data_IF_259328585572
#
_entry.id   IF_259328585572
#
_cell.length_a   1.000
_cell.length_b   1.000
_cell.length_c   1.000
_cell.angle_alpha   90.00
_cell.angle_beta   90.00
_cell.angle_gamma   90.00
#
_symmetry.space_group_name_H-M   'P 1'
#
loop_
_entity.id
_entity.type
_entity.pdbx_description
1 polymer ?
#
# COMPACT_ATOMS: atom_id res chain seq x y z
N UNK A 1 -2.99 52.60 -42.23
CA UNK A 1 -1.02 52.80 -41.44
C UNK A 1 -1.81 52.36 -40.02
N UNK A 2 -2.15 51.16 -39.89
CA UNK A 2 -2.37 50.63 -38.60
C UNK A 2 -1.74 49.19 -38.39
N UNK A 3 -0.60 49.15 -37.61
CA UNK A 3 0.32 47.88 -37.61
C UNK A 3 -0.46 47.29 -36.81
N UNK A 4 -1.08 46.27 -36.76
CA UNK A 4 -1.88 44.86 -35.68
C UNK A 4 -0.82 44.66 -35.00
N UNK A 5 -0.13 45.03 -33.82
CA UNK A 5 1.25 44.40 -33.38
C UNK A 5 0.20 43.15 -32.62
N UNK A 6 0.67 41.72 -33.42
CA UNK A 6 0.38 40.46 -33.05
C UNK A 6 0.95 40.54 -31.40
N UNK A 7 -0.31 39.96 -30.07
CA UNK A 7 0.01 39.82 -29.09
C UNK A 7 -0.11 38.50 -29.26
N UNK A 8 0.76 37.41 -29.08
CA UNK A 8 1.32 35.84 -29.55
C UNK A 8 1.22 35.76 -27.76
N UNK A 9 0.00 35.61 -27.18
CA UNK A 9 -0.06 34.83 -26.11
C UNK A 9 0.00 33.20 -26.50
N UNK A 10 1.76 33.05 -26.16
CA UNK A 10 1.93 32.31 -25.72
C UNK A 10 1.79 30.74 -25.16
N UNK A 11 1.92 29.50 -25.36
CA UNK A 11 1.09 27.89 -24.46
C UNK A 11 2.47 28.57 -23.77
N UNK A 12 2.47 28.90 -22.51
CA UNK A 12 2.61 28.21 -21.19
C UNK A 12 2.62 28.36 -20.13
N UNK A 13 2.02 28.14 -18.85
CA UNK A 13 2.02 28.56 -17.41
C UNK A 13 0.81 29.22 -16.95
N UNK A 14 -0.30 29.48 -15.73
CA UNK A 14 0.73 28.67 -14.64
C UNK A 14 -0.26 28.36 -14.20
N UNK A 15 -0.46 26.71 -13.50
CA UNK A 15 -1.38 26.56 -12.56
C UNK A 15 -1.09 26.84 -11.15
N UNK A 16 -1.98 27.61 -11.04
CA UNK A 16 -1.74 28.14 -9.35
C UNK A 16 -3.38 28.22 -8.86
N UNK A 17 -3.58 27.48 -8.33
CA UNK A 17 -4.74 27.67 -7.17
C UNK A 17 -4.20 26.47 -5.89
N UNK A 18 -3.50 27.33 -5.31
CA UNK A 18 -3.21 26.42 -3.86
C UNK A 18 -4.59 26.75 -2.86
N UNK A 19 -5.29 25.18 -3.05
CA UNK A 19 -6.27 25.14 -1.79
C UNK A 19 -5.32 23.75 -1.20
N UNK A 20 -5.53 23.87 0.44
CA UNK A 20 -4.88 23.25 1.16
C UNK A 20 -4.85 21.73 1.11
N UNK A 21 -4.27 21.26 -0.08
CA UNK A 21 -4.56 19.55 -0.70
C UNK A 21 -3.28 18.63 0.47
N UNK A 22 -4.00 18.43 1.30
CA UNK A 22 -3.66 17.26 2.40
C UNK A 22 -3.90 15.91 1.32
N UNK A 23 -2.63 14.99 0.82
CA UNK A 23 -2.52 13.79 0.53
C UNK A 23 -2.37 13.23 1.48
N UNK A 24 -3.03 11.77 1.37
CA UNK A 24 -3.11 10.62 2.02
C UNK A 24 -1.87 9.63 1.55
N UNK A 25 -0.34 9.77 2.30
CA UNK A 25 0.50 8.59 1.34
C UNK A 25 -0.01 7.38 1.67
N UNK A 26 -0.05 6.64 0.18
CA UNK A 26 -0.49 5.21 -0.11
C UNK A 26 0.46 4.37 0.84
N UNK A 27 1.47 4.55 1.39
CA UNK A 27 2.20 3.47 1.61
C UNK A 27 2.88 3.25 3.02
N UNK A 28 2.44 4.17 3.99
CA UNK A 28 2.43 4.39 5.32
C UNK A 28 0.36 5.31 5.81
N UNK A 29 -0.30 5.67 4.66
CA UNK A 29 -1.52 6.41 5.67
C UNK A 29 -1.48 7.55 6.05
N UNK A 30 -0.37 8.04 6.14
CA UNK A 30 -0.10 9.71 6.87
C UNK A 30 -0.54 10.46 5.86
N UNK A 31 -1.42 11.71 6.60
CA UNK A 31 -1.81 12.63 5.70
C UNK A 31 -0.61 14.17 5.82
N UNK A 32 -0.26 14.26 4.36
CA UNK A 32 1.07 15.21 4.07
C UNK A 32 0.21 16.14 3.38
N UNK A 33 0.70 17.30 4.05
CA UNK A 33 0.96 18.73 3.01
C UNK A 33 1.34 18.50 0.99
N UNK A 34 0.62 18.68 0.76
CA UNK A 34 1.40 18.88 -1.18
C UNK A 34 1.70 20.44 -1.19
N UNK A 35 2.94 19.83 -1.29
CA UNK A 35 3.88 21.41 -1.52
C UNK A 35 4.69 20.96 -3.16
N UNK A 36 5.50 22.28 -3.28
CA UNK A 36 6.38 21.48 -4.14
C UNK A 36 7.89 21.28 -4.55
N UNK A 37 8.06 20.93 -3.01
CA UNK A 37 9.48 20.26 -2.74
C UNK A 37 8.97 18.74 -1.74
N UNK A 38 7.26 18.30 -1.65
CA UNK A 38 6.59 17.15 -1.50
C UNK A 38 7.17 16.64 -2.97
N UNK A 39 7.41 14.62 -2.38
CA UNK A 39 7.98 13.88 -3.30
C UNK A 39 7.03 13.08 -3.33
N UNK A 40 6.83 13.08 -4.74
CA UNK A 40 5.86 12.56 -5.76
C UNK A 40 5.73 11.62 -6.76
N UNK A 41 5.31 10.36 -7.15
CA UNK A 41 5.48 9.34 -7.93
C UNK A 41 4.13 9.37 -9.06
N UNK A 42 4.32 9.05 -10.31
CA UNK A 42 3.17 9.55 -11.20
C UNK A 42 2.84 7.90 -11.58
N UNK A 43 1.90 6.84 -11.03
CA UNK A 43 1.51 5.55 -11.61
C UNK A 43 0.28 5.72 -12.00
N UNK A 44 0.04 5.13 -13.50
CA UNK A 44 -0.98 4.78 -14.08
C UNK A 44 -1.85 6.18 -14.33
N UNK A 45 -1.72 7.79 -14.55
CA UNK A 45 -1.70 8.70 -14.55
C UNK A 45 -2.07 9.88 -13.25
N UNK A 46 -2.46 8.60 -12.20
CA UNK A 46 -2.07 9.25 -11.07
C UNK A 46 -1.09 9.87 -9.93
N UNK A 47 -1.13 10.93 -9.47
CA UNK A 47 -0.03 11.29 -8.63
C UNK A 47 -0.25 10.88 -7.45
N UNK A 48 0.62 10.15 -6.78
CA UNK A 48 0.70 9.64 -5.28
C UNK A 48 2.22 10.69 -5.01
N UNK A 49 1.43 11.18 -3.78
CA UNK A 49 2.66 11.91 -2.58
C UNK A 49 3.10 11.17 -1.60
N UNK A 50 4.15 11.20 -1.42
CA UNK A 50 5.28 10.70 -0.27
C UNK A 50 5.44 11.56 0.99
N UNK A 51 5.43 10.69 2.09
CA UNK A 51 5.75 11.47 3.66
C UNK A 51 7.32 11.88 3.68
N UNK A 52 7.87 10.48 3.03
CA UNK A 52 9.64 11.03 2.69
C UNK A 52 10.05 9.92 1.48
N UNK A 53 11.47 10.16 1.71
CA UNK A 53 12.23 9.18 0.75
C UNK A 53 11.98 7.63 1.01
N UNK A 54 11.85 7.41 1.70
CA UNK A 54 11.50 5.77 2.17
C UNK A 54 10.26 5.24 1.67
N UNK A 55 8.92 6.14 1.68
CA UNK A 55 7.86 5.75 0.98
C UNK A 55 7.83 6.09 0.14
N UNK A 56 8.35 6.59 -0.71
CA UNK A 56 8.64 7.13 -2.06
C UNK A 56 9.51 5.70 -2.83
N UNK A 57 10.55 5.25 -2.48
CA UNK A 57 11.28 4.34 -2.24
C UNK A 57 10.36 3.30 -2.35
N UNK A 58 9.47 2.92 -1.62
CA UNK A 58 8.66 1.81 -1.33
C UNK A 58 7.73 1.37 -2.25
N UNK A 59 6.64 2.80 -2.87
CA UNK A 59 5.99 2.58 -3.80
C UNK A 59 6.61 2.37 -5.07
N UNK A 60 8.13 2.94 -5.44
CA UNK A 60 8.92 2.42 -6.55
C UNK A 60 9.28 1.24 -6.67
N UNK A 61 9.06 0.25 -5.70
CA UNK A 61 9.24 -1.27 -5.53
C UNK A 61 7.91 -2.23 -5.90
N UNK A 62 7.17 -1.73 -5.52
CA UNK A 62 5.87 -2.33 -5.56
C UNK A 62 4.58 -1.50 -6.03
N UNK A 63 4.78 -0.10 -6.70
CA UNK A 63 3.77 0.91 -7.16
C UNK A 63 2.25 0.21 -7.09
N UNK A 64 1.91 -1.05 -7.86
CA UNK A 64 0.60 -1.37 -8.03
C UNK A 64 0.24 -1.83 -7.07
N UNK A 65 0.68 -1.96 -5.64
CA UNK A 65 0.32 -2.86 -4.58
C UNK A 65 -0.19 -1.59 -3.72
N UNK A 66 0.58 -0.39 -3.64
CA UNK A 66 0.37 1.05 -2.81
C UNK A 66 -0.85 1.50 -3.57
N UNK A 67 -0.50 1.58 -5.34
CA UNK A 67 -1.64 2.40 -5.72
C UNK A 67 -3.10 1.95 -5.89
N UNK A 68 -3.23 0.80 -6.11
CA UNK A 68 -4.41 -0.27 -5.91
C UNK A 68 -5.13 0.05 -4.58
N UNK A 69 -5.10 0.78 -3.72
CA UNK A 69 -5.43 1.30 -2.61
C UNK A 69 -5.76 -0.32 -1.50
N UNK A 70 -5.20 -0.84 -1.94
CA UNK A 70 -5.26 -2.14 -1.17
C UNK A 70 -4.18 -2.46 0.42
N UNK A 71 -3.34 -1.08 0.10
CA UNK A 71 -2.34 -0.78 1.12
C UNK A 71 -3.88 0.16 2.12
N UNK A 72 -4.29 0.73 1.70
CA UNK A 72 -6.00 1.34 2.43
C UNK A 72 -6.84 0.19 3.17
N UNK A 73 -6.91 -1.37 2.41
CA UNK A 73 -7.55 -2.24 2.87
C UNK A 73 -6.44 -2.73 4.04
N UNK A 74 -5.72 -2.82 3.95
CA UNK A 74 -4.70 -3.07 5.34
C UNK A 74 -5.05 -1.73 6.06
N UNK A 75 -5.96 -2.09 7.57
CA UNK A 75 -5.46 -1.08 8.64
C UNK A 75 -4.20 -1.01 8.89
N UNK A 76 -3.48 -0.51 9.00
CA UNK A 76 -2.40 -0.02 9.05
C UNK A 76 -1.95 -1.02 10.63
N UNK A 77 -0.77 -2.00 10.17
CA UNK A 77 -0.90 -3.01 11.46
C UNK A 77 -0.50 -2.39 12.51
N UNK A 78 -1.52 -1.72 13.12
CA UNK A 78 -2.19 -1.76 14.72
C UNK A 78 -1.45 -3.51 14.47
N UNK A 79 -0.93 -4.41 16.08
CA UNK A 79 -1.06 -5.54 16.75
C UNK A 79 -2.56 -6.07 16.87
N UNK A 80 -3.29 -5.24 16.31
CA UNK A 80 -4.97 -5.78 16.46
C UNK A 80 -4.69 -7.17 15.29
N UNK A 81 -4.39 -8.19 15.63
CA UNK A 81 -3.99 -9.33 15.02
C UNK A 81 -4.08 -9.93 16.42
N UNK A 82 -3.29 -9.92 17.23
CA UNK A 82 -3.05 -10.94 18.21
C UNK A 82 -4.50 -10.75 19.15
N UNK A 83 -4.85 -11.88 19.02
CA UNK A 83 -5.94 -12.22 20.08
C UNK A 83 -5.91 -12.75 21.43
N UNK A 84 -5.83 -12.26 22.28
CA UNK A 84 -5.48 -12.23 23.87
C UNK A 84 -6.57 -12.71 24.38
N UNK A 85 -6.15 -13.91 25.16
CA UNK A 85 -7.44 -15.00 26.19
C UNK A 85 -7.11 -15.07 27.45
N UNK A 86 -7.58 -15.52 28.31
CA UNK A 86 -7.16 -16.04 29.73
C UNK A 86 -7.43 -17.30 30.08
N UNK A 87 -6.27 -17.58 30.66
CA UNK A 87 -5.99 -19.28 30.62
C UNK A 87 -7.53 -20.13 31.85
N UNK A 88 -8.02 -18.95 32.20
CA UNK A 88 -9.55 -19.42 33.28
C UNK A 88 -10.39 -18.74 32.82
N UNK A 89 -10.54 -17.94 31.62
CA UNK A 89 -11.96 -17.62 31.19
C UNK A 89 -11.25 -17.33 29.53
N UNK A 90 -11.92 -18.44 28.93
CA UNK A 90 -11.19 -18.49 27.20
C UNK A 90 -12.41 -17.98 26.35
N UNK A 91 -13.57 -17.57 27.22
CA UNK A 91 -14.20 -16.55 26.50
C UNK A 91 -14.31 -14.87 26.39
N UNK A 92 -13.60 -14.35 27.11
CA UNK A 92 -12.73 -13.22 26.92
C UNK A 92 -11.65 -13.19 26.35
N UNK A 93 -11.64 -12.57 24.57
CA UNK A 93 -11.05 -11.97 23.73
C UNK A 93 -10.64 -10.76 24.16
N UNK A 94 -9.24 -10.18 23.85
CA UNK A 94 -9.28 -9.07 23.71
C UNK A 94 -8.42 -8.84 22.38
N UNK A 95 -8.00 -7.53 21.69
CA UNK A 95 -7.07 -6.99 20.80
C UNK A 95 -5.85 -6.25 21.39
N UNK A 96 -5.76 -6.63 22.98
CA UNK A 96 -4.56 -5.29 23.53
C UNK A 96 -4.41 -6.40 24.69
N UNK A 97 -3.41 -6.52 25.24
CA UNK A 97 -2.42 -7.32 26.13
C UNK A 97 -3.06 -6.29 27.77
N UNK A 98 -3.51 -6.81 28.46
CA UNK A 98 -3.55 -6.61 29.41
C UNK A 98 -4.52 -7.59 30.61
N UNK A 99 -4.89 -7.16 31.97
CA UNK A 99 -5.69 -7.97 32.73
C UNK A 99 -6.97 -8.30 32.27
N UNK A 100 -7.52 -9.94 32.89
CA UNK A 100 -8.74 -10.46 32.40
C UNK A 100 -9.39 -9.47 33.41
N UNK A 101 -11.04 -9.28 33.31
CA UNK A 101 -11.70 -8.54 34.07
C UNK A 101 -12.55 -8.99 35.15
N UNK A 102 -12.60 -10.68 35.19
CA UNK A 102 -12.93 -11.80 35.59
C UNK A 102 -12.04 -11.79 36.89
N UNK A 103 -11.17 -12.39 36.02
CA UNK A 103 -10.13 -12.99 37.51
C UNK A 103 -8.62 -12.09 37.63
N UNK A 104 -8.35 -10.99 37.20
CA UNK A 104 -7.23 -9.71 37.23
C UNK A 104 -6.05 -10.32 36.64
N UNK A 105 -5.79 -11.87 36.19
CA UNK A 105 -4.75 -12.55 35.66
C UNK A 105 -4.42 -11.84 34.36
N UNK A 106 -3.09 -11.82 34.13
CA UNK A 106 -2.51 -11.47 32.42
C UNK A 106 -3.17 -12.15 31.55
N UNK A 107 -3.44 -11.56 30.42
CA UNK A 107 -4.10 -12.30 29.58
C UNK A 107 -2.71 -12.50 28.31
N UNK A 108 -2.93 -13.88 27.76
CA UNK A 108 -2.22 -14.90 26.86
C UNK A 108 -2.20 -14.17 25.39
N UNK A 109 -1.22 -13.74 24.45
CA UNK A 109 -1.14 -13.58 23.30
C UNK A 109 -1.46 -15.14 22.49
N UNK A 110 -2.87 -15.15 21.74
CA UNK A 110 -2.53 -16.12 20.47
C UNK A 110 -2.15 -15.33 18.88
N UNK A 111 -1.35 -15.92 18.90
CA UNK A 111 -0.41 -15.57 17.33
C UNK A 111 -1.26 -15.87 16.41
N UNK A 112 -1.52 -14.90 15.79
CA UNK A 112 -1.94 -15.40 14.58
C UNK A 112 -1.16 -15.60 13.28
N UNK A 113 -1.55 -17.12 13.02
CA UNK A 113 -0.16 -17.77 11.88
C UNK A 113 -0.25 -17.20 10.85
N UNK A 114 0.15 -16.50 10.64
CA UNK A 114 0.81 -15.88 9.65
C UNK A 114 1.79 -16.55 9.36
N UNK A 115 1.70 -17.65 8.03
CA UNK A 115 3.00 -18.29 7.78
C UNK A 115 2.13 -18.20 6.32
N UNK A 116 2.33 -17.22 5.32
CA UNK A 116 2.77 -17.55 3.76
C UNK A 116 3.58 -18.05 3.56
N UNK A 117 4.14 -19.57 3.94
CA UNK A 117 4.97 -20.71 3.33
C UNK A 117 4.18 -21.27 2.04
N UNK A 118 5.28 -20.31 1.11
CA UNK A 118 5.43 -20.95 -0.16
C UNK A 118 5.18 -21.80 -0.57
N UNK A 119 4.13 -22.14 -1.42
CA UNK A 119 3.59 -23.59 -2.84
C UNK A 119 4.98 -23.72 -3.54
N UNK A 120 6.13 -23.88 -3.29
CA UNK A 120 7.20 -24.66 -4.46
C UNK A 120 6.09 -25.15 -5.05
N UNK A 121 5.57 -24.57 -5.93
CA UNK A 121 5.19 -25.74 -7.30
C UNK A 121 6.22 -25.30 -8.10
N UNK A 122 7.19 -26.09 -8.23
CA UNK A 122 8.30 -26.12 -8.40
C UNK A 122 8.02 -26.43 -10.41
N UNK A 123 8.33 -25.54 -10.95
CA UNK A 123 8.32 -25.87 -12.51
C UNK A 123 8.94 -27.24 -13.35
N UNK A 124 8.25 -28.19 -13.23
CA UNK A 124 8.68 -28.83 -14.54
C UNK A 124 7.23 -29.76 -15.20
N UNK A 125 6.77 -28.82 -16.41
CA UNK A 125 6.39 -29.50 -17.52
C UNK A 125 6.88 -28.91 -18.57
N UNK A 126 7.86 -28.81 -18.93
CA UNK A 126 8.45 -29.14 -20.58
C UNK A 126 7.62 -30.38 -20.92
N UNK A 127 6.60 -30.87 -21.32
CA UNK A 127 5.78 -31.86 -21.69
C UNK A 127 6.44 -32.00 -23.09
N UNK A 128 7.49 -32.90 -23.08
CA UNK A 128 8.14 -33.35 -24.37
C UNK A 128 7.23 -33.96 -25.51
N UNK A 129 7.62 -32.76 -26.36
CA UNK A 129 6.54 -33.14 -27.95
C UNK A 129 6.69 -34.53 -28.17
N UNK A 130 5.48 -35.21 -28.41
CA UNK A 130 4.83 -36.64 -28.93
C UNK A 130 5.27 -36.23 -30.20
N UNK A 131 5.96 -37.46 -30.20
CA UNK A 131 6.69 -37.68 -32.20
C UNK A 131 5.76 -37.84 -33.11
N UNK A 132 5.93 -37.67 -34.06
CA UNK A 132 5.18 -37.30 -34.98
C UNK A 132 4.17 -38.87 -35.50
N UNK A 133 3.63 -38.40 -36.66
CA UNK A 133 2.78 -39.05 -37.85
C UNK A 133 3.46 -38.49 -38.81
N UNK A 134 3.93 -39.26 -40.13
CA UNK A 134 3.80 -39.27 -41.84
C UNK A 134 5.22 -38.53 -41.61
N UNK A 135 5.58 -38.33 -42.48
CA UNK A 135 5.61 -39.24 -44.08
C UNK A 135 6.72 -39.33 -44.76
N UNK A 136 7.18 -40.41 -45.70
CA UNK A 136 7.74 -41.23 -46.33
C UNK A 136 9.35 -41.21 -46.20
#
# INVERSE_FOLDING_TARGET
>A
MATDQEHYHDMTRTSTASDLDTATDSVCGMTVEIDEDTRSAEYNGEVFHFCSENCETKFGNDPFYYASGNARKTPAYSEAGTQWTCPMHPQILKNEPGSCPICGMALEPMLPSDKPSEDPISPHACGSARQPPFRW
#
